data_IF_375830926607
#
_entry.id   IF_375830926607
#
_cell.length_a   1.000
_cell.length_b   1.000
_cell.length_c   1.000
_cell.angle_alpha   90.00
_cell.angle_beta   90.00
_cell.angle_gamma   90.00
#
_symmetry.space_group_name_H-M   'P 1'
#
loop_
_entity.id
_entity.type
_entity.pdbx_description
1 polymer ?
#
# COMPACT_ATOMS: atom_id res chain seq x y z
N UNK A 1 -36.83 -45.09 57.74
CA UNK A 1 -36.97 -45.87 56.66
C UNK A 1 -37.33 -44.97 55.47
N UNK A 2 -36.28 -45.35 54.37
CA UNK A 2 -36.00 -44.82 53.00
C UNK A 2 -37.61 -44.70 52.04
N UNK A 3 -38.27 -43.88 51.31
CA UNK A 3 -37.22 -43.54 50.16
C UNK A 3 -37.52 -42.06 49.26
N UNK A 4 -36.12 -41.42 49.02
CA UNK A 4 -35.90 -40.06 47.97
C UNK A 4 -36.75 -40.43 46.52
N UNK A 5 -37.61 -39.64 45.88
CA UNK A 5 -37.47 -38.89 44.06
C UNK A 5 -37.44 -38.08 43.88
N UNK A 6 -36.80 -37.41 43.73
CA UNK A 6 -36.23 -36.11 42.92
C UNK A 6 -36.06 -36.49 41.55
N UNK A 7 -37.10 -35.77 41.06
CA UNK A 7 -37.32 -35.90 39.58
C UNK A 7 -36.76 -34.86 39.06
N UNK A 8 -35.82 -34.09 38.83
CA UNK A 8 -35.55 -32.56 37.92
C UNK A 8 -35.75 -32.45 36.82
N UNK A 9 -36.49 -31.38 36.32
CA UNK A 9 -36.85 -30.85 35.46
C UNK A 9 -36.12 -29.60 34.96
N UNK A 10 -35.11 -30.56 33.38
CA UNK A 10 -33.96 -29.42 32.85
C UNK A 10 -34.92 -28.37 32.30
N UNK A 11 -34.42 -27.00 32.38
CA UNK A 11 -34.54 -26.38 31.40
C UNK A 11 -34.13 -26.58 30.27
N UNK A 12 -35.38 -26.66 29.38
CA UNK A 12 -35.26 -26.71 27.47
C UNK A 12 -34.54 -25.21 27.17
N UNK A 13 -32.97 -25.07 27.11
CA UNK A 13 -32.52 -23.96 26.46
C UNK A 13 -33.11 -23.97 24.92
N UNK A 14 -33.91 -22.99 24.68
CA UNK A 14 -34.48 -22.64 23.45
C UNK A 14 -33.22 -22.16 22.02
N UNK A 15 -32.97 -23.37 21.18
CA UNK A 15 -31.52 -22.83 20.88
C UNK A 15 -31.52 -21.78 19.32
N UNK A 16 -32.79 -20.93 19.52
CA UNK A 16 -33.07 -19.58 18.48
C UNK A 16 -33.08 -18.50 19.02
N UNK A 17 -32.45 -17.94 19.91
CA UNK A 17 -32.32 -16.77 20.01
C UNK A 17 -30.68 -16.18 19.29
N UNK A 18 -29.74 -17.05 19.06
CA UNK A 18 -28.73 -16.81 18.39
C UNK A 18 -28.70 -15.89 17.64
N UNK A 19 -29.73 -16.81 16.44
CA UNK A 19 -29.92 -15.74 14.84
C UNK A 19 -30.64 -15.02 14.67
N UNK A 20 -31.76 -14.13 15.65
CA UNK A 20 -32.54 -13.41 15.14
C UNK A 20 -31.72 -11.79 15.39
N UNK A 21 -30.60 -11.79 16.40
CA UNK A 21 -29.95 -10.67 16.94
C UNK A 21 -29.11 -10.05 15.73
N UNK A 22 -28.38 -11.30 15.45
CA UNK A 22 -27.16 -11.14 14.06
C UNK A 22 -27.51 -10.83 12.81
N UNK A 23 -28.87 -11.37 12.62
CA UNK A 23 -29.59 -11.01 11.15
C UNK A 23 -30.26 -9.80 11.15
N UNK A 24 -30.48 -8.90 12.51
CA UNK A 24 -31.24 -8.09 12.89
C UNK A 24 -29.70 -6.72 12.49
N UNK A 25 -28.51 -6.89 13.18
CA UNK A 25 -27.37 -6.47 13.41
C UNK A 25 -26.64 -5.56 11.90
N UNK A 26 -26.50 -6.75 11.24
CA UNK A 26 -26.75 -7.32 9.57
C UNK A 26 -27.09 -5.82 8.68
N UNK A 27 -28.79 -6.60 9.08
CA UNK A 27 -29.52 -5.60 8.16
C UNK A 27 -29.72 -4.06 8.38
N UNK A 28 -28.99 -3.07 9.42
CA UNK A 28 -28.86 -1.70 10.11
C UNK A 28 -27.52 -1.59 9.53
N UNK A 29 -26.45 -2.13 8.98
CA UNK A 29 -25.14 -1.85 8.55
C UNK A 29 -25.64 -1.71 6.94
N UNK A 30 -25.21 -0.53 6.40
CA UNK A 30 -25.80 -0.51 4.86
C UNK A 30 -24.24 -1.09 4.06
N UNK A 31 -24.92 -1.17 2.73
CA UNK A 31 -23.69 -1.91 1.50
C UNK A 31 -22.38 -1.38 2.19
N UNK A 32 -21.60 -2.19 2.43
CA UNK A 32 -20.08 -1.66 2.04
C UNK A 32 -19.63 -0.95 0.91
N UNK A 33 -18.47 -0.79 0.85
CA UNK A 33 -18.32 0.23 -0.20
C UNK A 33 -16.29 -0.15 -0.37
N UNK A 34 -15.83 0.18 -1.65
CA UNK A 34 -14.40 0.05 -1.54
C UNK A 34 -14.32 1.18 -2.93
N UNK A 35 -13.29 2.20 -2.59
CA UNK A 35 -12.66 3.42 -3.47
C UNK A 35 -11.59 3.08 -3.30
N UNK A 36 -10.67 3.84 -4.80
CA UNK A 36 -9.44 3.93 -4.87
C UNK A 36 -8.80 4.92 -4.99
N UNK A 37 -7.80 5.33 -4.91
CA UNK A 37 -7.83 6.84 -5.61
C UNK A 37 -5.86 6.56 -5.68
N UNK A 38 -5.39 6.56 -6.96
CA UNK A 38 -4.44 5.87 -7.06
C UNK A 38 -3.15 7.26 -8.13
N UNK A 39 -2.61 6.80 -8.61
CA UNK A 39 -1.93 7.68 -9.65
C UNK A 39 -0.34 7.70 -9.02
N UNK A 40 0.89 8.48 -9.82
CA UNK A 40 1.87 8.79 -9.50
C UNK A 40 2.56 9.25 -7.91
N UNK A 41 3.62 9.13 -7.68
CA UNK A 41 3.77 9.75 -6.27
C UNK A 41 3.72 11.65 -6.60
N UNK A 42 3.65 12.40 -5.78
CA UNK A 42 3.67 14.06 -5.75
C UNK A 42 2.26 13.96 -6.59
N UNK A 43 1.28 12.99 -6.62
CA UNK A 43 -0.21 13.56 -6.97
C UNK A 43 -1.31 13.57 -5.78
N UNK A 44 -0.70 13.43 -4.98
CA UNK A 44 -1.66 14.47 -3.58
C UNK A 44 -2.93 13.16 -3.32
N UNK A 45 -2.30 12.44 -3.50
CA UNK A 45 -3.14 10.71 -2.92
C UNK A 45 -3.34 10.72 -1.19
N UNK A 46 -2.41 11.01 -0.41
CA UNK A 46 -2.61 10.86 0.69
C UNK A 46 -3.26 12.29 1.66
N UNK A 47 -2.90 12.98 0.59
CA UNK A 47 -4.17 14.73 1.03
C UNK A 47 -5.18 14.32 0.30
N UNK A 48 -5.76 13.37 -0.65
CA UNK A 48 -6.99 13.65 -1.06
C UNK A 48 -7.64 11.84 -0.16
N UNK A 49 -7.10 11.18 0.09
CA UNK A 49 -7.56 10.20 1.23
C UNK A 49 -7.91 10.80 2.39
N UNK A 50 -7.02 11.67 2.82
CA UNK A 50 -7.11 12.36 4.18
C UNK A 50 -8.41 13.73 4.28
N UNK A 51 -8.69 14.22 3.11
CA UNK A 51 -9.85 15.44 3.12
C UNK A 51 -10.77 14.14 2.71
N UNK A 52 -11.11 12.87 2.11
CA UNK A 52 -12.18 12.25 2.07
C UNK A 52 -12.17 11.89 3.64
N UNK A 53 -11.08 11.14 4.54
CA UNK A 53 -11.55 10.80 6.06
C UNK A 53 -12.13 11.96 6.56
N UNK A 54 -11.63 12.98 6.49
CA UNK A 54 -11.80 14.55 7.35
C UNK A 54 -13.56 14.81 7.33
N UNK A 55 -13.78 14.35 5.96
CA UNK A 55 -15.08 14.33 5.46
C UNK A 55 -16.13 13.60 5.83
N UNK A 56 -15.78 12.45 6.42
CA UNK A 56 -16.79 11.40 6.97
C UNK A 56 -16.37 11.17 8.39
N UNK A 57 -15.70 12.17 9.13
CA UNK A 57 -16.05 12.41 10.29
C UNK A 57 -16.51 13.55 10.63
N UNK A 58 -16.91 14.43 9.45
CA UNK A 58 -17.71 15.89 9.89
C UNK A 58 -19.09 15.06 9.52
N UNK A 59 -19.05 14.06 9.29
CA UNK A 59 -20.63 13.47 9.13
C UNK A 59 -20.67 12.45 10.38
N UNK A 60 -20.09 12.93 11.22
CA UNK A 60 -20.36 11.67 12.40
C UNK A 60 -19.76 10.31 12.42
N UNK A 61 -19.41 10.05 11.24
CA UNK A 61 -19.16 8.39 10.80
C UNK A 61 -17.20 8.19 11.80
N UNK A 62 -17.78 6.77 12.29
CA UNK A 62 -16.46 6.32 13.05
C UNK A 62 -15.51 5.77 12.11
N UNK A 63 -14.19 6.59 11.89
CA UNK A 63 -13.34 6.53 11.43
C UNK A 63 -11.78 5.39 11.76
N UNK A 64 -11.01 4.91 11.02
CA UNK A 64 -9.79 4.76 11.52
C UNK A 64 -8.54 4.81 9.91
N UNK A 65 -7.47 5.09 10.32
CA UNK A 65 -6.33 5.42 9.02
C UNK A 65 -5.26 4.10 9.31
N UNK A 66 -4.80 3.91 8.49
CA UNK A 66 -3.80 2.86 8.45
C UNK A 66 -2.75 3.22 7.30
N UNK A 67 -1.30 2.58 7.26
CA UNK A 67 -0.63 2.93 6.58
C UNK A 67 0.29 1.29 7.15
N UNK A 68 1.20 1.01 5.83
CA UNK A 68 2.27 0.03 5.86
C UNK A 68 3.54 0.51 6.77
N UNK A 69 3.54 -0.62 7.75
CA UNK A 69 5.06 -0.27 8.28
C UNK A 69 6.04 -0.07 8.10
N UNK A 70 6.18 -0.80 6.41
CA UNK A 70 6.55 -0.66 5.75
C UNK A 70 7.60 0.79 4.64
N UNK A 71 6.55 1.22 5.01
CA UNK A 71 6.52 2.86 4.44
C UNK A 71 7.80 3.66 5.82
N UNK A 72 8.77 3.87 5.75
CA UNK A 72 9.55 4.71 6.78
C UNK A 72 9.86 6.00 5.95
N UNK A 73 9.32 6.48 5.14
CA UNK A 73 9.34 8.07 4.48
C UNK A 73 8.83 8.88 4.76
N UNK A 74 7.92 9.00 6.01
CA UNK A 74 7.31 9.56 7.12
C UNK A 74 7.05 9.34 8.42
N UNK A 75 7.22 9.84 9.75
CA UNK A 75 6.94 9.56 10.94
C UNK A 75 6.00 8.46 11.24
N UNK A 76 6.54 7.82 12.02
CA UNK A 76 5.76 6.26 12.34
C UNK A 76 4.75 6.27 12.83
N UNK A 77 3.83 7.45 13.12
CA UNK A 77 2.82 7.48 14.07
C UNK A 77 1.86 8.88 12.90
N UNK A 78 2.09 9.01 11.98
CA UNK A 78 1.31 9.77 11.12
C UNK A 78 1.40 9.83 9.74
N UNK A 79 -0.05 9.96 9.53
CA UNK A 79 0.42 10.49 7.70
C UNK A 79 0.66 11.56 7.94
N UNK A 80 1.81 12.16 7.59
CA UNK A 80 1.85 13.51 7.59
C UNK A 80 2.29 13.31 5.60
N UNK A 81 1.05 14.30 5.54
CA UNK A 81 0.93 14.94 3.78
C UNK A 81 2.15 15.70 3.82
N UNK A 82 2.55 15.88 2.38
CA UNK A 82 3.20 17.12 1.92
C UNK A 82 3.13 18.26 2.64
N UNK A 83 1.37 18.49 2.92
CA UNK A 83 1.17 19.91 3.08
C UNK A 83 0.95 20.25 4.80
N UNK A 84 1.66 19.65 5.57
CA UNK A 84 2.01 19.56 6.94
C UNK A 84 1.22 19.39 7.87
N UNK A 85 -0.32 18.88 7.87
CA UNK A 85 -1.29 18.17 8.31
C UNK A 85 -1.15 16.84 8.60
N UNK A 86 -1.22 16.18 9.69
CA UNK A 86 -0.79 14.92 10.39
C UNK A 86 -2.27 14.71 10.45
N UNK A 87 -2.80 12.96 10.96
CA UNK A 87 -3.81 12.78 11.30
C UNK A 87 -3.33 11.59 11.80
N UNK A 88 -3.32 11.14 13.23
CA UNK A 88 -3.69 9.34 13.99
C UNK A 88 -3.14 8.61 12.88
N UNK A 89 -2.27 7.60 12.52
CA UNK A 89 -2.00 6.71 11.51
C UNK A 89 -1.76 5.07 12.76
N UNK A 90 -2.32 4.14 12.17
CA UNK A 90 -2.03 3.00 12.44
C UNK A 90 -0.99 2.37 11.59
N UNK A 91 -0.05 2.20 11.94
CA UNK A 91 1.10 1.70 11.02
C UNK A 91 1.95 0.14 11.48
N UNK A 92 0.87 -0.39 10.29
CA UNK A 92 0.71 -2.09 10.91
C UNK A 92 1.95 -2.81 9.16
N UNK A 93 2.15 -4.65 9.39
CA UNK A 93 2.85 -4.85 8.97
C UNK A 93 1.92 -5.55 7.65
N UNK A 94 0.70 -5.71 7.92
CA UNK A 94 -0.34 -6.48 6.87
C UNK A 94 -1.53 -5.75 7.72
N UNK A 95 -2.77 -5.95 6.36
CA UNK A 95 -4.17 -5.10 7.15
C UNK A 95 -5.27 -6.41 7.62
N UNK A 96 -4.81 -7.55 7.47
CA UNK A 96 -5.57 -8.42 8.32
C UNK A 96 -5.43 -8.98 9.60
N UNK A 97 -4.26 -8.34 10.29
CA UNK A 97 -4.13 -8.20 11.53
C UNK A 97 -4.70 -6.76 12.07
N UNK A 98 -5.07 -5.51 10.95
CA UNK A 98 -5.79 -4.77 12.11
C UNK A 98 -6.88 -4.99 12.56
N UNK A 99 -7.58 -5.40 13.02
CA UNK A 99 -9.45 -6.05 13.63
C UNK A 99 -8.44 -6.30 14.77
N UNK A 100 -7.57 -7.63 15.25
CA UNK A 100 -6.60 -7.41 16.03
C UNK A 100 -5.84 -6.54 17.02
N UNK A 101 -5.06 -5.63 16.29
CA UNK A 101 -4.13 -4.53 16.59
C UNK A 101 -4.95 -3.56 17.14
N UNK A 102 -6.21 -3.03 16.27
CA UNK A 102 -7.12 -2.01 17.24
C UNK A 102 -8.20 -1.95 18.05
N UNK A 103 -8.30 -3.55 18.29
CA UNK A 103 -8.94 -3.76 19.22
C UNK A 103 -10.64 -4.16 18.35
N UNK A 104 -11.23 -5.53 18.22
CA UNK A 104 -12.39 -6.53 17.96
C UNK A 104 -13.37 -5.61 18.22
N UNK A 105 -13.90 -5.15 19.67
CA UNK A 105 -14.98 -4.49 19.53
C UNK A 105 -14.72 -3.08 19.17
N UNK A 106 -13.49 -2.40 19.04
CA UNK A 106 -13.58 -0.73 18.48
C UNK A 106 -13.58 -1.28 16.71
N UNK A 107 -12.95 -2.34 16.24
CA UNK A 107 -12.76 -2.03 15.02
C UNK A 107 -14.29 -2.68 14.52
N UNK A 108 -15.38 -3.49 15.11
CA UNK A 108 -16.32 -3.35 14.74
C UNK A 108 -17.27 -2.42 14.55
N UNK A 109 -17.02 -1.03 15.65
CA UNK A 109 -18.06 0.46 15.50
C UNK A 109 -17.11 1.49 14.34
N UNK A 110 -16.15 0.67 13.55
CA UNK A 110 -15.80 1.40 12.62
C UNK A 110 -16.53 1.47 11.59
N UNK A 111 -17.12 2.84 11.03
CA UNK A 111 -18.36 2.96 9.78
C UNK A 111 -16.76 3.08 8.05
N UNK A 112 -15.57 3.22 8.30
CA UNK A 112 -14.82 4.01 7.45
C UNK A 112 -13.56 3.40 7.77
N UNK A 113 -12.96 2.63 6.73
CA UNK A 113 -11.63 2.99 7.16
C UNK A 113 -10.45 3.14 5.99
N UNK A 114 -9.44 4.05 5.90
CA UNK A 114 -8.59 4.86 5.47
C UNK A 114 -7.45 3.48 5.02
N UNK A 115 -7.09 3.59 3.98
CA UNK A 115 -5.79 2.80 3.81
C UNK A 115 -4.67 3.53 2.79
N UNK A 116 -3.22 3.89 3.44
CA UNK A 116 -2.49 4.57 2.63
C UNK A 116 -1.34 3.84 2.48
N UNK A 117 -0.72 4.22 1.15
CA UNK A 117 -0.04 3.42 0.71
C UNK A 117 0.30 2.08 0.46
N UNK A 118 -0.99 1.56 -0.37
CA UNK A 118 -1.75 -0.01 -0.40
C UNK A 118 -0.98 -1.23 -0.80
N UNK A 119 -0.11 -0.04 -2.30
CA UNK A 119 0.92 -1.06 -2.76
C UNK A 119 1.51 -1.86 -2.17
N UNK A 120 1.93 -1.81 -0.29
CA UNK A 120 2.71 -2.16 0.27
C UNK A 120 1.87 -3.49 1.19
N UNK A 121 0.91 -3.79 0.95
CA UNK A 121 0.32 -4.60 1.54
C UNK A 121 -0.61 -5.76 0.50
N UNK A 122 0.30 -6.92 0.82
CA UNK A 122 0.03 -8.20 -0.11
C UNK A 122 -1.79 -8.55 -0.31
N UNK A 123 -2.47 -8.25 0.88
CA UNK A 123 -3.48 -8.55 1.61
C UNK A 123 -4.53 -7.71 1.21
N UNK A 124 -4.35 -6.26 0.73
CA UNK A 124 -5.38 -5.69 0.46
C UNK A 124 -6.73 -6.28 0.21
N UNK A 125 -6.51 -7.53 -1.26
CA UNK A 125 -7.69 -7.67 -1.35
C UNK A 125 -8.84 -8.63 -0.49
N UNK A 126 -8.27 -9.34 0.35
CA UNK A 126 -8.77 -10.40 0.99
C UNK A 126 -9.16 -9.13 2.24
N UNK A 127 -8.63 -8.23 2.53
CA UNK A 127 -8.60 -7.04 3.42
C UNK A 127 -10.37 -6.10 3.27
N UNK A 128 -10.53 -5.73 1.93
CA UNK A 128 -11.05 -4.94 1.26
C UNK A 128 -12.47 -5.92 0.75
N UNK A 129 -12.62 -7.11 0.70
CA UNK A 129 -13.52 -7.95 0.57
C UNK A 129 -14.18 -8.58 1.45
N UNK A 130 -13.29 -8.61 3.31
CA UNK A 130 -13.88 -8.61 4.25
C UNK A 130 -14.76 -7.60 4.99
N UNK A 131 -13.78 -6.73 4.91
CA UNK A 131 -14.38 -5.02 5.18
C UNK A 131 -15.51 -4.35 4.96
N UNK A 132 -15.72 -4.86 3.49
CA UNK A 132 -16.45 -4.13 2.67
C UNK A 132 -17.82 -5.13 2.36
N UNK A 133 -17.33 -6.20 1.97
CA UNK A 133 -18.75 -7.64 1.59
C UNK A 133 -19.27 -8.13 3.05
N UNK A 134 -18.44 -8.50 3.97
CA UNK A 134 -18.72 -9.16 5.45
C UNK A 134 -19.28 -8.46 6.52
N UNK A 135 -18.31 -6.63 6.13
CA UNK A 135 -18.09 -6.33 8.20
C UNK A 135 -19.01 -4.93 7.19
N UNK A 136 -19.66 -4.35 6.19
CA UNK A 136 -20.37 -3.38 5.71
C UNK A 136 -19.64 -2.24 5.69
N UNK A 137 -18.64 -2.04 5.85
CA UNK A 137 -17.12 -1.24 6.09
C UNK A 137 -17.43 0.36 4.37
N UNK A 138 -17.27 1.20 4.58
CA UNK A 138 -16.64 2.14 3.53
C UNK A 138 -15.24 2.00 3.63
N UNK A 139 -14.42 1.37 2.65
CA UNK A 139 -12.70 1.56 2.47
C UNK A 139 -12.60 2.35 1.47
N UNK A 140 -11.26 3.30 2.21
CA UNK A 140 -10.92 4.20 0.78
C UNK A 140 -9.29 3.80 0.57
N UNK A 141 -9.07 3.25 -0.11
CA UNK A 141 -7.72 2.75 -0.87
C UNK A 141 -6.76 4.03 -1.61
N UNK A 142 -5.52 4.08 -1.11
CA UNK A 142 -4.12 4.87 -1.80
C UNK A 142 -3.56 4.63 -1.97
N UNK A 143 -2.87 4.65 -3.03
CA UNK A 143 -1.70 3.72 -3.32
C UNK A 143 -0.40 3.88 -4.61
N UNK A 144 -0.02 3.52 -4.88
CA UNK A 144 0.70 3.80 -6.50
C UNK A 144 0.00 2.49 -7.38
N UNK A 145 -0.55 3.11 -8.81
CA UNK A 145 -0.87 2.44 -9.88
C UNK A 145 0.20 1.19 -10.36
N UNK A 146 1.63 1.85 -10.42
CA UNK A 146 2.31 1.47 -10.68
C UNK A 146 3.95 2.01 -10.37
N UNK A 147 4.93 1.16 -10.38
CA UNK A 147 6.23 1.20 -9.72
C UNK A 147 7.24 2.00 -11.00
N UNK A 148 8.26 2.30 -10.82
CA UNK A 148 8.70 3.25 -11.56
C UNK A 148 9.43 2.62 -12.69
N UNK A 149 8.98 1.26 -12.96
CA UNK A 149 8.92 0.85 -13.84
C UNK A 149 7.71 0.53 -14.76
N UNK A 150 6.68 1.74 -14.64
CA UNK A 150 5.07 1.14 -15.35
C UNK A 150 4.49 -0.14 -15.18
N UNK A 151 4.92 -1.18 -14.19
CA UNK A 151 4.66 -2.34 -14.09
C UNK A 151 3.71 -2.22 -13.15
N UNK A 152 3.45 -2.78 -12.28
CA UNK A 152 1.89 -3.54 -11.23
C UNK A 152 2.67 -3.03 -10.01
N UNK A 153 2.66 -2.14 -9.50
CA UNK A 153 3.28 -2.25 -7.93
C UNK A 153 2.01 -2.95 -6.85
N UNK A 154 2.53 -3.99 -6.18
CA UNK A 154 2.04 -4.77 -5.13
C UNK A 154 0.37 -5.56 -5.62
N UNK A 155 -0.60 -5.51 -4.78
CA UNK A 155 -2.11 -5.96 -5.15
C UNK A 155 -2.86 -5.34 -5.13
N UNK A 156 -2.61 -3.65 -4.94
CA UNK A 156 -3.73 -2.56 -5.50
C UNK A 156 -4.61 -1.93 -6.53
N UNK A 157 -3.59 -3.11 -7.79
CA UNK A 157 -4.43 -3.16 -8.94
C UNK A 157 -5.71 -4.44 -9.34
N UNK A 158 -5.71 -5.08 -8.27
CA UNK A 158 -6.38 -6.49 -7.92
C UNK A 158 -7.35 -6.14 -7.37
N UNK A 159 -7.95 -4.90 -6.66
CA UNK A 159 -8.57 -4.32 -5.97
C UNK A 159 -9.95 -3.65 -7.06
N UNK A 160 -9.44 -3.11 -8.20
CA UNK A 160 -10.27 -2.19 -9.25
C UNK A 160 -11.06 -3.18 -9.32
N UNK A 161 -11.34 -4.06 -9.51
CA UNK A 161 -12.54 -5.06 -10.16
C UNK A 161 -13.77 -5.32 -9.31
N UNK A 162 -13.43 -4.87 -7.75
CA UNK A 162 -14.40 -4.77 -7.18
C UNK A 162 -14.50 -3.50 -6.02
N UNK A 163 -14.17 -2.45 -6.73
CA UNK A 163 -14.13 -0.89 -6.10
C UNK A 163 -15.16 0.01 -7.06
N UNK A 164 -16.10 0.18 -6.17
CA UNK A 164 -16.99 0.97 -6.34
C UNK A 164 -16.58 2.69 -7.10
N UNK A 165 -15.63 3.10 -6.94
CA UNK A 165 -14.76 3.91 -7.64
C UNK A 165 -13.13 4.01 -7.55
N UNK A 166 -12.93 3.95 -8.96
CA UNK A 166 -11.45 4.31 -9.08
C UNK A 166 -11.16 5.44 -9.72
N UNK A 167 -10.81 6.59 -8.98
CA UNK A 167 -9.63 7.89 -9.27
C UNK A 167 -8.17 7.62 -9.68
N UNK A 168 -7.83 7.92 -10.81
CA UNK A 168 -6.51 8.34 -10.79
C UNK A 168 -6.41 9.32 -10.73
N UNK A 169 -5.35 9.93 -9.82
CA UNK A 169 -4.69 11.29 -9.67
C UNK A 169 -3.85 11.95 -10.90
N UNK A 170 -3.27 12.66 -11.02
CA UNK A 170 -2.06 13.80 -11.78
C UNK A 170 -1.16 14.39 -11.03
N UNK A 171 -0.01 14.53 -11.28
CA UNK A 171 1.08 15.62 -10.87
C UNK A 171 1.20 16.24 -11.71
N UNK A 172 2.20 17.06 -11.86
CA UNK A 172 2.67 17.94 -12.65
C UNK A 172 4.19 17.60 -12.90
N UNK A 173 4.41 17.46 -14.43
CA UNK A 173 5.49 16.63 -14.72
C UNK A 173 6.91 17.80 -14.65
N UNK A 174 7.74 17.57 -13.81
CA UNK A 174 8.90 18.28 -13.31
C UNK A 174 9.80 18.54 -14.56
N UNK A 175 9.77 17.82 -15.76
CA UNK A 175 10.31 18.53 -16.98
C UNK A 175 9.74 19.39 -18.08
N UNK A 176 8.34 19.43 -18.17
CA UNK A 176 7.32 20.35 -18.86
C UNK A 176 6.48 21.14 -18.20
N UNK A 177 6.05 20.60 -16.81
CA UNK A 177 4.81 21.44 -16.56
C UNK A 177 3.20 21.03 -16.76
N UNK A 178 3.49 19.91 -17.78
CA UNK A 178 2.30 19.23 -18.19
C UNK A 178 1.55 18.35 -17.26
N UNK A 179 0.57 17.79 -17.25
CA UNK A 179 0.00 16.81 -16.75
C UNK A 179 0.84 15.18 -16.36
N UNK A 180 1.42 14.69 -15.40
CA UNK A 180 2.65 13.62 -15.15
C UNK A 180 1.43 12.38 -14.34
N UNK A 181 1.94 11.18 -15.45
CA UNK A 181 0.98 10.29 -14.64
C UNK A 181 1.96 9.28 -14.62
N UNK A 182 2.67 9.08 -14.41
CA UNK A 182 3.68 7.86 -13.87
C UNK A 182 5.55 8.68 -13.35
N UNK A 183 5.58 8.18 -12.31
CA UNK A 183 6.71 8.40 -11.52
C UNK A 183 8.07 8.05 -11.93
N UNK A 184 8.99 8.54 -12.42
CA UNK A 184 10.27 8.36 -12.78
C UNK A 184 11.36 8.39 -11.86
N UNK A 185 12.22 6.82 -11.64
CA UNK A 185 13.10 7.29 -11.12
C UNK A 185 14.87 7.56 -11.58
N UNK A 186 15.25 8.76 -10.91
CA UNK A 186 16.54 9.66 -11.13
C UNK A 186 17.76 9.17 -10.91
N UNK A 187 17.75 7.86 -10.49
CA UNK A 187 19.12 7.29 -10.55
C UNK A 187 18.86 6.00 -10.64
N UNK A 188 20.61 5.14 -10.63
CA UNK A 188 20.40 4.12 -11.49
C UNK A 188 20.10 2.95 -10.65
N UNK A 189 19.61 2.93 -9.64
CA UNK A 189 19.30 1.94 -8.78
C UNK A 189 18.03 0.84 -9.55
N UNK A 190 18.12 -0.12 -9.85
CA UNK A 190 17.31 -0.95 -9.69
C UNK A 190 16.19 -1.93 -9.09
N UNK A 191 16.80 -1.45 -7.78
CA UNK A 191 15.35 -2.06 -6.52
C UNK A 191 14.07 -1.55 -6.60
N UNK A 192 13.36 -2.76 -7.04
CA UNK A 192 11.85 -2.38 -7.00
C UNK A 192 11.41 -0.83 -5.66
N UNK A 193 11.88 -1.60 -4.38
CA UNK A 193 11.41 -1.23 -3.45
C UNK A 193 13.07 -0.15 -2.91
N UNK A 194 12.87 1.14 -3.39
CA UNK A 194 13.73 1.87 -2.85
C UNK A 194 12.62 3.23 -2.11
N UNK A 195 12.63 3.39 -0.46
CA UNK A 195 12.18 4.20 -0.12
C UNK A 195 12.27 5.25 -0.01
N UNK A 196 12.59 6.01 -0.95
CA UNK A 196 12.92 7.97 -1.07
C UNK A 196 11.99 8.92 -2.12
N UNK A 197 12.08 9.69 -1.56
CA UNK A 197 11.31 10.93 -1.86
C UNK A 197 11.95 12.25 -3.37
N UNK A 198 11.84 13.16 -3.43
CA UNK A 198 11.78 14.15 -4.84
C UNK A 198 13.57 14.07 -5.34
N UNK A 199 14.55 13.14 -4.19
CA UNK A 199 16.13 12.79 -4.27
C UNK A 199 16.27 11.67 -5.03
N UNK A 200 14.99 10.77 -5.46
CA UNK A 200 15.22 9.60 -5.92
C UNK A 200 14.04 9.50 -7.07
N UNK A 201 12.71 10.50 -7.14
CA UNK A 201 12.07 10.29 -7.71
C UNK A 201 11.42 11.32 -8.70
N UNK A 202 11.33 11.68 -9.38
CA UNK A 202 10.22 12.62 -10.18
C UNK A 202 8.70 11.95 -11.13
N UNK A 203 8.00 12.89 -10.72
CA UNK A 203 6.44 12.85 -11.76
C UNK A 203 7.09 13.39 -13.16
N UNK A 204 6.30 12.36 -13.99
CA UNK A 204 6.37 12.58 -15.52
C UNK A 204 5.47 12.20 -16.75
N UNK A 205 5.00 13.32 -17.12
CA UNK A 205 4.60 13.14 -18.67
C UNK A 205 4.80 11.92 -19.38
N UNK A 206 3.99 11.31 -20.19
CA UNK A 206 4.22 10.13 -21.33
C UNK A 206 5.57 10.20 -21.67
N UNK A 207 5.44 11.48 -22.73
CA UNK A 207 6.73 11.99 -23.60
C UNK A 207 7.92 11.59 -22.89
N UNK A 208 7.85 12.51 -21.98
CA UNK A 208 9.76 12.56 -20.99
C UNK A 208 10.06 11.29 -20.11
N UNK A 209 8.82 10.14 -19.44
CA UNK A 209 9.61 8.81 -19.15
C UNK A 209 9.61 8.11 -20.34
N UNK A 210 9.66 7.92 -21.72
CA UNK A 210 9.43 7.50 -22.63
C UNK A 210 11.04 7.86 -23.18
N UNK A 211 11.43 9.23 -23.37
CA UNK A 211 12.68 9.50 -23.56
C UNK A 211 13.75 9.45 -22.90
N UNK A 212 13.32 9.65 -21.13
CA UNK A 212 14.58 9.36 -20.38
C UNK A 212 14.67 8.10 -20.43
N UNK A 213 13.91 6.91 -20.52
CA UNK A 213 14.00 5.52 -21.01
C UNK A 213 15.06 4.83 -21.64
N UNK A 214 14.45 5.70 -22.91
CA UNK A 214 15.74 5.78 -23.95
C UNK A 214 17.13 5.56 -23.94
N UNK A 215 17.51 6.82 -22.86
CA UNK A 215 18.56 7.39 -22.48
C UNK A 215 19.36 6.77 -21.98
N UNK A 216 18.46 6.66 -20.44
CA UNK A 216 18.79 5.66 -19.58
C UNK A 216 19.76 4.31 -20.28
N UNK A 217 19.00 3.68 -20.82
CA UNK A 217 19.13 1.96 -21.78
C UNK A 217 20.52 2.59 -22.44
N UNK A 218 20.45 3.62 -23.11
CA UNK A 218 21.41 3.85 -24.28
C UNK A 218 22.87 4.15 -23.20
N UNK A 219 22.88 4.54 -22.45
CA UNK A 219 23.73 5.31 -20.97
C UNK A 219 24.19 4.01 -20.57
N UNK A 220 23.42 3.08 -19.89
CA UNK A 220 23.40 1.45 -19.84
C UNK A 220 24.61 0.53 -20.76
N UNK A 221 24.06 0.67 -21.63
CA UNK A 221 25.12 -0.22 -22.75
C UNK A 221 26.37 0.30 -23.32
N UNK A 222 26.18 1.92 -22.89
CA UNK A 222 27.79 2.04 -23.14
C UNK A 222 28.64 1.83 -21.70
N UNK A 223 28.08 2.01 -20.68
CA UNK A 223 28.81 1.77 -19.43
C UNK A 223 29.03 0.18 -19.29
N UNK A 224 28.44 -0.54 -19.62
CA UNK A 224 28.38 -2.08 -19.75
C UNK A 224 29.52 -2.30 -20.79
N UNK A 225 29.15 -1.72 -21.85
CA UNK A 225 30.64 -1.68 -23.36
C UNK A 225 31.79 -1.31 -22.80
N UNK A 226 32.17 -0.56 -21.94
CA UNK A 226 32.98 -0.31 -21.25
C UNK A 226 34.01 -1.34 -20.06
N UNK A 227 32.79 -1.68 -19.43
CA UNK A 227 33.36 -2.84 -18.51
C UNK A 227 33.80 -4.01 -19.23
N UNK A 228 33.35 -4.37 -20.29
CA UNK A 228 33.63 -5.67 -21.51
C UNK A 228 35.08 -5.22 -21.96
N UNK A 229 35.52 -3.92 -21.80
CA UNK A 229 36.40 -3.31 -22.39
C UNK A 229 37.54 -3.30 -21.56
N UNK A 230 37.59 -3.47 -20.41
CA UNK A 230 38.36 -3.35 -19.13
C UNK A 230 38.66 -4.60 -18.56
N UNK A 231 38.99 -5.48 -19.67
CA UNK A 231 39.54 -6.73 -19.02
C UNK A 231 40.58 -6.47 -19.15
N UNK A 232 41.93 -6.35 -17.94
CA UNK A 232 43.32 -5.90 -18.09
C UNK A 232 44.37 -6.70 -19.17
N UNK A 233 44.69 -6.82 -20.33
CA UNK A 233 45.50 -7.29 -20.44
C UNK A 233 46.46 -7.42 -19.92
N UNK A 234 46.90 -8.15 -18.70
CA UNK A 234 48.03 -8.67 -17.80
C UNK A 234 48.98 -10.47 -18.74
N UNK A 235 49.89 -9.60 -19.75
CA UNK A 235 50.77 -10.47 -19.78
C UNK A 235 52.09 -11.01 -19.17
N UNK A 236 51.64 -11.92 -19.02
CA UNK A 236 52.56 -12.74 -17.61
C UNK A 236 54.01 -12.70 -18.46
N UNK A 237 54.99 -11.92 -18.23
CA UNK A 237 56.34 -12.49 -18.22
C UNK A 237 56.81 -13.08 -17.31
N UNK A 238 57.56 -14.09 -17.79
CA UNK A 238 57.72 -15.70 -17.30
C UNK A 238 59.56 -15.15 -17.23
N UNK A 239 59.26 -14.74 -15.59
CA UNK A 239 60.65 -14.76 -15.45
C UNK A 239 61.41 -16.02 -15.35
N UNK A 240 62.68 -16.21 -16.33
CA UNK A 240 63.42 -17.23 -16.11
C UNK A 240 64.06 -17.23 -14.69
N UNK A 241 64.43 -18.58 -13.69
CA UNK A 241 65.08 -19.04 -13.05
C UNK A 241 65.95 -19.44 -12.27
N UNK A 242 67.12 -19.04 -13.70
CA UNK A 242 68.36 -19.34 -13.61
C UNK A 242 69.43 -18.20 -13.59
N UNK A 243 69.61 -17.21 -12.52
CA UNK A 243 70.24 -15.85 -12.27
C UNK A 243 70.14 -16.39 -10.57
N UNK A 244 70.96 -17.44 -9.76
CA UNK A 244 71.38 -16.76 -8.76
C UNK A 244 72.85 -17.79 -8.92
N UNK A 245 73.81 -16.30 -8.49
CA UNK A 245 75.53 -16.98 -8.35
C UNK A 245 75.87 -15.58 -7.89
N UNK A 246 76.83 -15.86 -7.05
CA UNK A 246 77.46 -15.37 -5.53
C UNK A 246 76.89 -13.96 -5.13
#
# INVERSE_FOLDING_TARGET
MATLNKASSLPRIHDNDISQDVISDQKLRGSGAIHVITGPMFSGKSTSLLRRIKSEISLGRSVAMVKSSKDTRYAKDSVVTHDGIGFPCWAIPDLMSFPDMFGQDAYDKLDVIGIDEAQFFGDVYEFCCKAADDNGKTVIVAGLDGDYLRRRFGALLDIVPIADSVTKLTARCEVCGQKAFFTLRKTCDTKTELIGGADVYMPVCRKHYVNNQIVIKASKKVLDSDKERAKPCVETVDVDPSITGY
#
